data_IF_364234142157
#
_entry.id   IF_364234142157
#
_cell.length_a   1.000
_cell.length_b   1.000
_cell.length_c   1.000
_cell.angle_alpha   90.00
_cell.angle_beta   90.00
_cell.angle_gamma   90.00
#
_symmetry.space_group_name_H-M   'P 1'
#
loop_
_entity.id
_entity.type
_entity.pdbx_description
1 polymer ?
#
# COMPACT_ATOMS: atom_id res chain seq x y z
N UNK A 1 6.34 14.59 11.08
CA UNK A 1 6.85 15.70 10.52
C UNK A 1 5.87 16.11 9.47
N UNK A 2 5.13 17.09 9.00
CA UNK A 2 4.51 17.56 8.02
C UNK A 2 5.25 18.27 6.74
N UNK A 3 5.27 17.93 5.57
CA UNK A 3 5.71 18.77 4.91
C UNK A 3 5.49 20.88 4.55
N UNK A 4 6.83 21.40 4.68
CA UNK A 4 6.51 22.86 4.69
C UNK A 4 6.87 23.60 3.17
N UNK A 5 5.59 23.82 3.01
CA UNK A 5 5.42 24.40 1.28
C UNK A 5 5.44 25.29 1.57
N UNK A 6 6.20 26.47 2.07
CA UNK A 6 6.54 27.55 1.91
C UNK A 6 7.70 27.91 1.23
N UNK A 7 8.34 27.08 0.74
CA UNK A 7 9.67 26.77 -0.24
C UNK A 7 9.83 25.54 -0.48
N UNK A 8 9.27 24.89 -1.66
CA UNK A 8 10.10 23.13 -2.04
C UNK A 8 11.03 23.58 -3.18
N UNK A 9 12.32 23.23 -2.84
CA UNK A 9 13.76 23.34 -3.74
C UNK A 9 14.25 22.39 -3.96
N UNK A 10 14.47 21.97 -5.14
CA UNK A 10 15.17 20.63 -5.98
C UNK A 10 16.11 20.42 -5.53
N UNK A 11 16.58 19.36 -5.20
CA UNK A 11 17.90 18.67 -4.61
C UNK A 11 18.56 17.85 -5.67
N UNK A 12 18.08 16.69 -6.14
CA UNK A 12 18.20 15.60 -7.40
C UNK A 12 16.72 15.01 -8.25
N UNK A 13 17.39 14.77 -9.17
CA UNK A 13 16.22 13.58 -9.87
C UNK A 13 16.64 12.50 -9.61
N UNK A 14 15.69 11.66 -9.04
CA UNK A 14 15.54 10.36 -8.88
C UNK A 14 15.59 8.78 -10.24
N UNK A 15 16.66 8.51 -10.98
CA UNK A 15 17.02 7.80 -11.82
C UNK A 15 16.18 6.18 -11.71
N UNK A 16 15.41 5.72 -13.02
CA UNK A 16 14.65 4.42 -12.28
C UNK A 16 13.37 4.57 -11.79
N UNK A 17 12.05 3.32 -12.32
CA UNK A 17 11.09 3.33 -11.72
C UNK A 17 10.35 3.93 -12.79
N UNK A 18 8.62 3.73 -12.92
CA UNK A 18 8.02 4.43 -13.57
C UNK A 18 7.48 5.52 -13.48
N UNK A 19 7.61 6.04 -12.28
CA UNK A 19 7.33 7.41 -12.37
C UNK A 19 8.32 8.20 -11.83
N UNK A 20 8.12 9.97 -12.16
CA UNK A 20 9.33 10.80 -11.81
C UNK A 20 9.47 10.97 -10.49
N UNK A 21 10.22 11.17 -9.92
CA UNK A 21 10.82 11.15 -8.23
C UNK A 21 11.78 12.28 -8.51
N UNK A 22 11.55 13.24 -7.09
CA UNK A 22 12.73 14.40 -6.96
C UNK A 22 13.01 14.38 -5.73
N UNK A 23 14.29 14.17 -5.42
CA UNK A 23 14.69 14.49 -4.02
C UNK A 23 14.62 15.93 -3.43
N UNK A 24 13.66 16.77 -3.19
CA UNK A 24 13.75 17.99 -2.62
C UNK A 24 13.85 18.04 -0.78
N UNK A 25 13.99 19.75 -0.86
CA UNK A 25 14.12 20.16 0.43
C UNK A 25 12.71 21.07 0.38
N UNK A 26 12.42 21.03 1.91
CA UNK A 26 11.20 21.97 2.21
C UNK A 26 11.52 23.18 2.91
N UNK A 27 10.72 24.20 2.91
CA UNK A 27 10.71 25.30 3.75
C UNK A 27 11.53 25.01 4.71
N UNK A 28 11.36 24.16 5.81
CA UNK A 28 12.10 23.78 7.22
C UNK A 28 13.08 23.15 7.41
N UNK A 29 13.80 22.62 5.74
CA UNK A 29 14.64 22.47 5.29
C UNK A 29 15.27 20.84 5.56
N UNK A 30 13.62 19.96 5.81
CA UNK A 30 13.65 18.80 5.94
C UNK A 30 13.70 17.96 4.40
N UNK A 31 14.11 16.96 4.17
CA UNK A 31 14.32 15.99 2.56
C UNK A 31 13.31 15.34 2.71
N UNK A 32 12.76 15.40 1.00
CA UNK A 32 11.32 14.52 1.02
C UNK A 32 11.90 13.65 -0.65
N UNK A 33 11.53 12.65 -0.47
CA UNK A 33 11.25 12.14 -1.96
C UNK A 33 9.46 12.29 -2.48
N UNK A 34 9.55 13.30 -3.42
CA UNK A 34 8.18 13.67 -3.86
C UNK A 34 8.27 12.57 -5.57
N UNK A 35 7.04 11.39 -5.65
CA UNK A 35 6.96 10.83 -6.09
C UNK A 35 5.25 11.90 -7.21
N UNK A 36 5.94 12.25 -8.37
CA UNK A 36 4.80 13.11 -8.98
C UNK A 36 3.91 11.60 -10.57
N UNK A 37 2.26 11.72 -10.50
CA UNK A 37 2.08 11.63 -11.73
C UNK A 37 0.90 10.56 -10.91
N UNK A 38 0.40 9.72 -11.97
CA UNK A 38 -0.82 8.56 -11.01
C UNK A 38 -0.40 7.86 -10.25
N UNK A 39 0.82 7.55 -10.05
CA UNK A 39 0.57 6.86 -8.73
C UNK A 39 0.70 7.24 -6.77
N UNK A 40 0.86 8.76 -7.09
CA UNK A 40 0.88 9.41 -6.08
C UNK A 40 0.24 9.41 -5.53
N UNK A 41 -1.50 9.23 -5.43
CA UNK A 41 -2.32 8.71 -4.47
C UNK A 41 -2.43 7.37 -4.23
N UNK A 42 -2.46 6.53 -4.78
CA UNK A 42 -2.50 5.07 -4.22
C UNK A 42 -1.63 4.61 -3.59
N UNK A 43 -0.56 5.24 -3.75
CA UNK A 43 0.85 4.58 -3.09
C UNK A 43 0.51 5.61 -1.58
N UNK A 44 0.13 6.34 -1.70
CA UNK A 44 -0.51 7.13 -0.28
C UNK A 44 -1.33 6.32 0.57
N UNK A 45 -2.49 6.13 -0.12
CA UNK A 45 -3.45 5.31 0.40
C UNK A 45 -3.02 4.09 0.77
N UNK A 46 -2.00 3.20 -0.19
CA UNK A 46 -2.19 2.05 0.28
C UNK A 46 -0.97 1.70 1.36
N UNK A 47 0.20 2.75 1.64
CA UNK A 47 0.84 2.64 2.61
C UNK A 47 0.46 3.21 3.92
N UNK A 48 -1.05 4.13 4.22
CA UNK A 48 -1.89 4.59 5.21
C UNK A 48 -2.71 3.16 5.53
N UNK A 49 -3.15 2.20 4.69
CA UNK A 49 -3.90 1.31 5.30
C UNK A 49 -3.09 0.07 5.81
N UNK A 50 -1.72 -0.14 5.22
CA UNK A 50 -0.57 -1.16 5.59
C UNK A 50 -0.42 -0.76 7.26
N UNK A 51 -0.64 0.17 7.37
CA UNK A 51 -0.14 1.18 8.97
C UNK A 51 -1.04 0.92 9.71
N UNK A 52 -2.41 1.37 9.38
CA UNK A 52 -3.45 0.95 10.14
C UNK A 52 -3.12 -0.26 10.74
N UNK A 53 -2.94 -1.55 10.00
CA UNK A 53 -3.17 -2.60 10.71
C UNK A 53 -1.84 -3.20 11.49
N UNK A 54 -1.07 -2.50 11.22
CA UNK A 54 0.41 -2.86 12.07
C UNK A 54 1.38 -3.42 11.18
N UNK A 55 1.68 -2.91 9.52
CA UNK A 55 2.36 -3.07 9.19
C UNK A 55 3.65 -2.08 9.17
N UNK A 56 4.59 -2.26 8.84
CA UNK A 56 5.93 -1.12 9.09
C UNK A 56 5.44 -0.18 7.39
N UNK A 57 5.11 1.29 7.44
CA UNK A 57 5.01 2.08 6.30
C UNK A 57 5.94 3.09 5.97
N UNK A 58 6.11 3.83 5.40
CA UNK A 58 6.85 4.99 4.78
C UNK A 58 5.74 5.90 4.91
N UNK A 59 6.47 7.21 5.93
CA UNK A 59 6.03 8.52 6.11
C UNK A 59 5.48 9.70 5.51
N UNK A 60 4.30 9.29 4.66
CA UNK A 60 3.66 9.47 3.17
C UNK A 60 2.62 10.85 3.42
N UNK A 61 3.07 11.64 2.58
CA UNK A 61 1.86 12.68 2.83
C UNK A 61 1.62 13.02 1.24
N UNK A 62 0.50 13.07 0.64
CA UNK A 62 -0.47 13.65 -0.28
C UNK A 62 -0.09 15.01 -0.49
N UNK A 63 0.09 16.09 -1.76
CA UNK A 63 0.24 17.11 -1.33
C UNK A 63 -0.87 17.44 -2.40
N UNK A 64 -1.89 18.07 -2.55
CA UNK A 64 -3.13 18.72 -3.57
C UNK A 64 -2.25 19.35 -4.96
N UNK A 65 -1.30 20.48 -4.20
CA UNK A 65 -0.57 21.02 -5.25
C UNK A 65 0.83 21.60 -4.62
N UNK A 66 1.55 21.52 -5.50
CA UNK A 66 3.45 21.97 -5.19
C UNK A 66 3.85 22.62 -6.58
N UNK A 67 4.64 23.67 -6.16
CA UNK A 67 5.85 24.13 -6.53
C UNK A 67 7.10 23.78 -6.26
N UNK A 68 7.82 22.82 -6.91
CA UNK A 68 9.23 22.40 -7.01
C UNK A 68 10.16 23.82 -7.57
N UNK A 69 11.19 24.67 -7.36
CA UNK A 69 11.74 25.56 -7.80
C UNK A 69 12.85 24.60 -8.59
N UNK A 70 12.63 25.55 -9.99
CA UNK A 70 13.24 24.80 -11.56
C UNK A 70 12.79 23.57 -11.69
N UNK A 71 11.52 23.04 -11.04
CA UNK A 71 10.75 21.54 -11.96
C UNK A 71 9.78 22.58 -12.54
N UNK A 72 8.83 23.22 -11.74
CA UNK A 72 7.35 23.78 -11.87
C UNK A 72 6.66 23.42 -10.85
N UNK A 73 5.06 23.83 -11.31
CA UNK A 73 4.14 23.17 -10.53
C UNK A 73 3.25 21.56 -11.05
N UNK A 74 3.03 20.69 -10.01
CA UNK A 74 2.67 19.29 -9.79
C UNK A 74 0.86 19.44 -9.29
N UNK A 75 0.01 18.49 -9.40
CA UNK A 75 -0.89 17.96 -8.53
C UNK A 75 -0.68 16.81 -8.22
N UNK A 76 -1.64 16.54 -6.96
CA UNK A 76 -1.02 15.33 -6.33
C UNK A 76 -0.04 14.19 -6.25
N UNK A 77 1.37 15.52 -5.78
CA UNK A 77 1.79 15.38 -5.26
C UNK A 77 2.60 14.29 -4.30
N UNK A 78 3.31 12.98 -4.62
CA UNK A 78 3.40 12.53 -2.98
C UNK A 78 4.96 12.39 -2.44
N UNK A 79 5.08 13.13 -0.96
CA UNK A 79 5.80 13.44 -0.86
C UNK A 79 6.37 12.62 0.79
N UNK A 80 7.49 11.72 0.86
CA UNK A 80 7.80 10.31 1.05
C UNK A 80 8.94 11.70 2.50
N UNK A 81 8.64 10.68 3.37
CA UNK A 81 9.62 11.48 4.45
C UNK A 81 11.15 11.12 4.03
N UNK A 82 12.17 11.58 4.47
CA UNK A 82 13.84 11.09 4.54
C UNK A 82 14.63 11.92 5.92
N UNK A 83 13.78 11.45 7.37
CA UNK A 83 14.63 11.35 8.34
C UNK A 83 16.44 11.03 8.53
N UNK A 84 16.92 11.86 8.53
CA UNK A 84 18.28 11.51 9.06
C UNK A 84 18.10 10.35 9.76
N UNK A 85 18.33 9.83 10.54
CA UNK A 85 17.69 9.03 11.79
C UNK A 85 17.43 7.72 11.34
N UNK A 86 16.79 7.98 10.21
CA UNK A 86 16.19 6.30 10.14
C UNK A 86 17.33 6.27 8.54
N UNK A 87 17.99 5.00 9.02
CA UNK A 87 18.14 4.03 7.54
C UNK A 87 17.86 3.48 6.95
N UNK A 88 18.32 3.45 5.20
CA UNK A 88 17.62 2.50 4.04
C UNK A 88 18.61 1.26 3.89
N UNK A 89 18.74 0.39 4.49
CA UNK A 89 20.11 -0.20 4.44
C UNK A 89 20.01 -1.45 3.38
N UNK A 90 18.78 -1.97 3.20
CA UNK A 90 18.72 -3.36 2.39
C UNK A 90 17.21 -3.19 1.43
N UNK A 91 17.15 -3.82 0.80
CA UNK A 91 16.00 -4.65 0.16
C UNK A 91 15.43 -5.88 0.77
N UNK A 92 14.19 -6.38 1.05
CA UNK A 92 14.14 -7.73 1.85
C UNK A 92 13.11 -8.80 0.71
N UNK A 93 13.20 -9.96 0.06
CA UNK A 93 13.00 -10.84 -0.59
C UNK A 93 11.83 -11.47 -0.36
N UNK A 94 10.73 -11.79 -0.98
CA UNK A 94 8.94 -12.05 -1.08
C UNK A 94 9.55 -13.43 -0.49
N UNK A 95 10.60 -13.93 -1.06
CA UNK A 95 10.90 -15.85 -1.70
C UNK A 95 11.63 -16.37 -0.05
N UNK A 96 12.52 -15.36 0.68
CA UNK A 96 13.57 -15.55 1.60
C UNK A 96 13.33 -14.26 2.62
N UNK A 97 12.53 -14.18 3.34
CA UNK A 97 13.03 -13.43 4.06
C UNK A 97 12.26 -14.44 6.24
N UNK A 98 12.73 -13.53 7.11
CA UNK A 98 12.24 -14.26 8.19
C UNK A 98 11.02 -14.45 9.10
N UNK A 99 9.99 -14.39 8.14
CA UNK A 99 8.73 -14.37 7.93
C UNK A 99 7.78 -15.14 7.69
N UNK A 100 8.53 -16.13 6.71
CA UNK A 100 7.97 -17.16 6.02
C UNK A 100 7.35 -18.16 7.19
N UNK A 101 5.98 -18.44 6.74
CA UNK A 101 5.41 -19.63 7.11
C UNK A 101 4.60 -18.81 8.53
N UNK A 102 4.28 -17.84 8.89
CA UNK A 102 3.82 -16.36 9.89
C UNK A 102 2.56 -16.26 9.17
N UNK A 103 1.11 -15.97 10.57
CA UNK A 103 0.55 -15.44 9.88
C UNK A 103 0.26 -14.00 9.50
N UNK A 104 1.14 -13.30 10.22
CA UNK A 104 1.96 -12.12 9.51
C UNK A 104 2.00 -11.91 8.66
N UNK A 105 2.73 -12.87 7.72
CA UNK A 105 3.36 -12.68 6.22
C UNK A 105 2.22 -12.85 5.42
N UNK A 106 1.59 -13.91 5.46
CA UNK A 106 0.85 -14.36 4.85
C UNK A 106 -0.38 -12.77 4.73
N UNK A 107 -0.71 -12.18 6.15
CA UNK A 107 -1.65 -11.09 6.01
C UNK A 107 -1.58 -10.13 4.85
N UNK A 108 0.29 -10.18 5.12
CA UNK A 108 0.95 -8.82 4.03
C UNK A 108 0.33 -9.55 2.69
N UNK A 109 0.48 -10.40 2.51
CA UNK A 109 -0.06 -11.00 0.65
C UNK A 109 -1.12 -10.79 0.70
N UNK A 110 -2.11 -10.50 1.59
CA UNK A 110 -3.50 -10.69 1.58
C UNK A 110 -4.04 -9.16 1.44
N UNK A 111 -3.29 -8.33 1.96
CA UNK A 111 -3.00 -6.91 1.92
C UNK A 111 -2.97 -6.38 0.37
N UNK A 112 -1.55 -7.09 -0.17
CA UNK A 112 -1.35 -7.29 -1.41
C UNK A 112 -2.43 -7.31 -2.40
N UNK A 113 -2.98 -8.62 -2.11
CA UNK A 113 -4.62 -8.76 -2.98
C UNK A 113 -5.22 -8.36 -2.74
N UNK A 114 -5.71 -7.59 -1.59
CA UNK A 114 -6.95 -6.61 -1.37
C UNK A 114 -6.72 -5.17 -2.14
N UNK A 115 -5.39 -4.96 -2.05
CA UNK A 115 -5.23 -3.42 -2.97
C UNK A 115 -5.17 -3.63 -4.36
N UNK A 116 -5.05 -4.97 -4.60
CA UNK A 116 -4.64 -5.41 -6.25
C UNK A 116 -3.92 -4.75 -6.64
N UNK A 117 -2.87 -5.05 -5.68
CA UNK A 117 -1.06 -4.94 -5.91
C UNK A 117 -0.52 -6.17 -7.11
N UNK A 118 -0.41 -5.50 -8.18
CA UNK A 118 0.64 -6.34 -9.60
C UNK A 118 1.94 -5.98 -9.73
N UNK A 119 2.41 -4.86 -8.78
CA UNK A 119 4.06 -4.39 -9.06
C UNK A 119 4.76 -5.49 -7.80
N UNK A 120 4.90 -6.69 -7.61
CA UNK A 120 5.35 -7.75 -6.84
C UNK A 120 6.57 -7.76 -7.46
N UNK A 121 7.37 -6.92 -6.45
CA UNK A 121 8.98 -7.34 -6.73
C UNK A 121 9.81 -7.33 -5.35
N UNK A 122 10.76 -7.43 -5.58
CA UNK A 122 11.46 -7.37 -4.08
C UNK A 122 12.85 -6.50 -4.28
N UNK A 123 12.30 -5.34 -5.42
CA UNK A 123 12.77 -4.13 -5.43
C UNK A 123 11.83 -3.21 -4.64
N UNK A 124 10.94 -3.35 -4.98
CA UNK A 124 9.55 -2.56 -4.17
C UNK A 124 10.02 -2.51 -2.35
N UNK A 125 10.14 -3.28 -2.02
CA UNK A 125 10.80 -3.91 -0.67
C UNK A 125 11.90 -2.88 -0.21
N UNK A 126 11.48 -2.58 1.33
CA UNK A 126 12.67 -2.14 1.79
C UNK A 126 12.86 -2.62 3.70
N UNK A 127 14.02 -2.19 3.59
CA UNK A 127 14.58 -2.64 4.89
C UNK A 127 14.77 -1.35 5.94
N UNK A 128 14.18 -0.79 6.89
CA UNK A 128 14.47 0.08 7.70
C UNK A 128 15.23 -0.24 9.22
N UNK A 129 16.46 0.49 9.43
CA UNK A 129 16.90 0.12 10.90
C UNK A 129 16.51 1.45 11.41
N UNK A 130 15.61 0.86 12.52
CA UNK A 130 15.36 2.34 13.14
C UNK A 130 16.18 1.97 14.50
N UNK A 131 16.08 2.94 15.43
CA UNK A 131 16.54 2.55 17.09
C UNK A 131 14.81 2.63 17.81
N UNK A 132 14.76 1.90 18.48
CA UNK A 132 13.37 1.56 19.70
C UNK A 132 13.51 2.78 20.67
N UNK A 133 12.91 3.69 20.54
CA UNK A 133 12.79 4.71 21.86
C UNK A 133 12.81 4.13 23.15
N UNK A 134 12.09 3.58 23.09
CA UNK A 134 12.47 2.78 24.70
C UNK A 134 13.27 1.98 24.86
N UNK A 135 13.40 0.98 24.26
CA UNK A 135 14.36 -0.06 24.66
C UNK A 135 15.73 0.38 24.30
N UNK A 136 15.68 1.09 23.41
CA UNK A 136 17.62 1.34 23.03
C UNK A 136 17.72 0.59 22.21
N UNK A 137 17.30 -0.69 21.59
CA UNK A 137 17.17 -1.71 20.24
C UNK A 137 17.24 -0.99 19.31
N UNK A 138 18.28 -1.92 18.70
CA UNK A 138 18.50 -1.50 16.81
C UNK A 138 16.91 -2.46 16.52
N UNK A 139 16.02 -2.20 15.66
CA UNK A 139 15.23 -3.22 15.20
C UNK A 139 14.90 -2.88 13.30
N UNK A 140 15.13 -4.08 12.63
CA UNK A 140 14.55 -4.20 11.28
C UNK A 140 13.56 -4.24 11.15
N UNK A 141 13.08 -3.01 10.71
CA UNK A 141 11.26 -2.95 9.82
C UNK A 141 11.15 -3.29 8.41
N UNK A 142 10.49 -4.25 8.37
CA UNK A 142 10.77 -5.07 6.80
C UNK A 142 9.44 -3.92 6.05
N UNK A 143 9.30 -3.29 5.25
CA UNK A 143 7.91 -2.87 4.79
C UNK A 143 7.84 -3.04 3.19
N UNK A 144 6.84 -2.72 2.56
CA UNK A 144 6.79 -2.29 0.84
C UNK A 144 7.08 -1.45 0.88
N UNK A 145 7.57 -0.51 -0.25
CA UNK A 145 7.84 0.68 -0.47
C UNK A 145 7.53 1.52 -1.49
N UNK A 146 7.08 0.59 -2.39
CA UNK A 146 6.31 0.91 -3.31
C UNK A 146 5.04 0.41 -4.00
N UNK A 147 3.97 1.11 -3.55
CA UNK A 147 2.91 0.67 -3.34
C UNK A 147 1.88 1.37 -4.73
N UNK A 148 2.36 2.00 -5.96
CA UNK A 148 1.53 2.90 -6.43
C UNK A 148 1.04 2.33 -7.96
N UNK A 149 1.45 0.63 -7.67
CA UNK A 149 0.70 -0.07 -8.45
C UNK A 149 -0.47 -1.21 -7.76
N UNK A 150 -0.88 -0.16 -6.90
CA UNK A 150 -2.34 -0.65 -6.21
C UNK A 150 -4.04 -0.13 -7.30
N UNK A 151 -4.96 0.16 -6.52
CA UNK A 151 -5.84 0.52 -6.25
C UNK A 151 -6.53 0.71 -8.37
N UNK A 152 -6.21 -0.70 -8.66
CA UNK A 152 -6.88 -0.77 -10.27
C UNK A 152 -7.38 -1.91 -10.43
N UNK A 153 -7.08 -2.65 -11.58
CA UNK A 153 -7.08 -4.01 -11.22
C UNK A 153 -5.57 -4.84 -11.93
N UNK A 154 -5.50 -6.31 -11.89
CA UNK A 154 -4.24 -7.27 -12.06
C UNK A 154 -4.78 -7.36 -13.15
N UNK A 155 -3.90 -7.98 -13.91
CA UNK A 155 -3.79 -8.12 -15.55
C UNK A 155 -2.08 -8.20 -15.72
N UNK A 156 -2.36 -8.87 -17.36
CA UNK A 156 -1.11 -8.67 -18.32
C UNK A 156 -0.44 -7.18 -18.29
N UNK A 157 0.57 -6.98 -18.81
CA UNK A 157 0.97 -5.54 -19.11
C UNK A 157 0.37 -4.82 -19.83
N UNK A 158 -0.54 -5.52 -20.81
CA UNK A 158 -1.85 -4.60 -21.37
C UNK A 158 -3.01 -4.34 -20.59
N UNK A 159 -3.15 -5.08 -20.01
CA UNK A 159 -4.70 -4.91 -19.29
C UNK A 159 -4.93 -4.76 -17.83
N UNK A 160 -3.28 -4.42 -17.40
CA UNK A 160 -3.67 -3.81 -15.65
C UNK A 160 -3.33 -2.26 -15.57
N UNK A 161 -4.19 -1.81 -14.67
CA UNK A 161 -4.01 -0.28 -14.42
C UNK A 161 -4.10 -0.50 -12.80
N UNK A 162 -3.24 0.82 -12.73
CA UNK A 162 -3.14 1.66 -11.42
C UNK A 162 -3.59 3.20 -11.01
N UNK A 163 -4.17 2.78 -9.79
CA UNK A 163 -4.98 4.44 -9.74
C UNK A 163 -6.32 4.64 -10.18
N UNK A 164 -7.09 3.75 -10.44
CA UNK A 164 -8.36 3.72 -11.42
C UNK A 164 -9.46 2.61 -10.56
N UNK A 165 -10.04 3.89 -9.78
CA UNK A 165 -11.02 3.32 -9.04
C UNK A 165 -12.12 2.54 -10.17
N UNK A 166 -12.84 2.71 -11.17
CA UNK A 166 -13.65 1.81 -11.73
C UNK A 166 -13.10 0.68 -11.71
N UNK A 167 -11.75 0.08 -12.31
CA UNK A 167 -11.67 -0.48 -13.12
C UNK A 167 -11.27 -1.30 -11.23
N UNK A 168 -10.81 -0.97 -10.23
CA UNK A 168 -10.98 -1.49 -8.68
C UNK A 168 -12.32 -2.06 -8.06
N UNK A 169 -13.22 -1.31 -8.24
CA UNK A 169 -14.71 -2.13 -8.31
C UNK A 169 -14.97 -2.93 -9.02
N UNK A 170 -14.58 -3.10 -9.93
CA UNK A 170 -15.22 -3.88 -11.32
C UNK A 170 -14.11 -5.45 -10.92
N UNK A 171 -13.40 -5.05 -10.00
CA UNK A 171 -11.84 -6.56 -10.21
C UNK A 171 -12.35 -7.53 -9.34
N UNK A 172 -12.47 -9.04 -9.34
CA UNK A 172 -12.78 -10.04 -8.66
C UNK A 172 -12.07 -10.20 -7.50
N UNK A 173 -12.14 -10.42 -6.29
CA UNK A 173 -11.64 -10.28 -5.50
C UNK A 173 -11.07 -11.81 -4.86
N UNK A 174 -12.37 -12.35 -4.42
CA UNK A 174 -11.91 -13.95 -3.93
C UNK A 174 -12.45 -14.38 -5.26
N UNK A 175 -11.49 -15.68 -6.22
CA UNK A 175 -11.99 -16.20 -6.49
C UNK A 175 -13.12 -17.36 -6.25
N UNK A 176 -12.63 -18.42 -5.42
CA UNK A 176 -13.26 -19.22 -4.60
C UNK A 176 -12.65 -20.02 -3.35
N UNK A 177 -13.35 -20.53 -2.69
CA UNK A 177 -12.71 -21.55 -1.42
C UNK A 177 -12.42 -22.69 -1.78
N UNK A 178 -11.50 -23.20 -1.32
CA UNK A 178 -11.22 -25.20 -1.67
C UNK A 178 -10.87 -25.43 -0.39
N UNK A 179 -11.54 -26.34 0.26
CA UNK A 179 -11.51 -26.82 1.54
C UNK A 179 -10.80 -25.62 2.33
N UNK A 180 -10.04 -25.47 3.10
CA UNK A 180 -9.40 -24.83 3.88
C UNK A 180 -8.39 -23.59 3.29
N UNK A 181 -8.46 -23.52 1.67
CA UNK A 181 -7.56 -22.43 0.95
C UNK A 181 -8.31 -21.76 0.52
N UNK A 182 -7.94 -20.39 0.60
CA UNK A 182 -8.31 -19.16 -0.16
C UNK A 182 -7.99 -19.34 -1.12
N UNK A 183 -8.61 -18.91 -2.71
CA UNK A 183 -8.32 -18.53 -3.55
C UNK A 183 -8.34 -17.16 -4.22
N UNK A 184 -8.13 -16.35 -4.11
CA UNK A 184 -7.97 -15.48 -4.79
C UNK A 184 -7.70 -14.75 -6.79
N UNK A 185 -8.54 -13.88 -6.90
CA UNK A 185 -8.01 -13.56 -8.04
C UNK A 185 -6.49 -12.70 -8.26
N UNK A 186 -6.29 -13.61 -8.93
CA UNK A 186 -4.73 -12.39 -9.76
C UNK A 186 -4.35 -13.04 -10.61
N UNK A 187 -3.87 -11.97 -11.59
CA UNK A 187 -3.29 -11.71 -12.93
C UNK A 187 -2.00 -11.35 -12.56
N UNK A 188 -0.68 -11.74 -12.25
CA UNK A 188 0.62 -11.06 -12.82
C UNK A 188 1.69 -11.86 -12.89
N UNK A 189 2.91 -11.13 -11.93
CA UNK A 189 3.93 -11.87 -11.97
C UNK A 189 3.81 -11.97 -10.68
N UNK A 190 4.51 -13.40 -10.23
CA UNK A 190 4.47 -13.59 -8.62
C UNK A 190 3.21 -14.43 -8.31
N UNK A 191 2.37 -15.08 -8.92
CA UNK A 191 0.83 -15.12 -8.82
C UNK A 191 0.98 -16.57 -7.69
N UNK A 192 2.27 -17.29 -7.80
CA UNK A 192 2.68 -18.13 -6.70
C UNK A 192 2.54 -17.77 -5.50
N UNK A 193 3.32 -16.58 -5.21
CA UNK A 193 3.12 -16.28 -3.85
C UNK A 193 1.83 -16.11 -3.19
N UNK A 194 1.01 -16.09 -4.13
CA UNK A 194 -0.50 -16.08 -3.43
C UNK A 194 -0.77 -16.84 -2.84
N UNK A 195 -0.49 -18.42 -3.39
CA UNK A 195 -0.65 -19.27 -3.09
C UNK A 195 -0.85 -19.83 -1.52
N UNK A 196 -1.62 -21.06 -0.72
CA UNK A 196 -1.80 -21.62 0.35
C UNK A 196 -2.31 -20.36 1.40
N UNK A 197 -2.91 -19.90 1.09
CA UNK A 197 -3.12 -18.65 2.17
C UNK A 197 -4.53 -19.25 2.61
N UNK A 198 -4.53 -19.53 3.93
CA UNK A 198 -5.95 -20.17 4.88
C UNK A 198 -6.88 -19.48 4.82
N UNK A 199 -8.12 -20.30 4.97
CA UNK A 199 -8.94 -19.13 5.68
C UNK A 199 -9.22 -18.65 6.79
N UNK A 200 -8.25 -19.02 7.77
CA UNK A 200 -7.76 -18.46 9.03
C UNK A 200 -6.89 -17.41 8.92
N UNK A 201 -6.10 -17.63 8.10
CA UNK A 201 -5.07 -16.48 8.16
C UNK A 201 -6.38 -15.03 7.23
N UNK A 202 -6.41 -15.36 6.14
CA UNK A 202 -7.36 -14.21 5.02
C UNK A 202 -8.80 -13.88 6.22
N UNK A 203 -9.14 -14.46 6.84
CA UNK A 203 -10.32 -14.00 8.06
C UNK A 203 -9.43 -13.10 8.96
N UNK A 204 -8.37 -13.36 9.32
CA UNK A 204 -7.62 -12.07 10.42
C UNK A 204 -7.46 -11.02 9.52
N UNK A 205 -7.13 -11.33 8.40
CA UNK A 205 -6.87 -9.71 8.23
C UNK A 205 -8.22 -9.19 7.98
N UNK A 206 -9.24 -9.78 7.47
CA UNK A 206 -10.79 -9.18 7.63
C UNK A 206 -11.23 -8.52 8.65
N UNK A 207 -10.79 -9.48 9.88
CA UNK A 207 -11.22 -8.94 11.13
C UNK A 207 -10.43 -7.61 11.95
N UNK A 208 -8.47 -7.69 12.00
CA UNK A 208 -8.27 -6.68 11.80
C UNK A 208 -8.82 -5.29 10.91
N UNK A 209 -8.21 -5.73 9.77
CA UNK A 209 -9.81 -3.99 9.02
C UNK A 209 -10.70 -3.71 9.57
N UNK A 210 -12.08 -5.18 9.89
CA UNK A 210 -13.14 -4.40 10.43
C UNK A 210 -13.07 -3.70 11.93
N UNK A 211 -12.05 -4.02 12.34
CA UNK A 211 -11.95 -2.48 13.38
C UNK A 211 -11.71 -1.22 13.40
N UNK A 212 -11.55 -0.85 11.94
CA UNK A 212 -11.77 0.34 11.48
C UNK A 212 -13.18 0.88 10.87
N UNK A 213 -13.30 2.44 11.64
CA UNK A 213 -14.95 2.37 11.05
C UNK A 213 -14.88 2.64 9.46
N UNK A 214 -15.97 3.04 9.19
CA UNK A 214 -15.97 3.55 7.75
C UNK A 214 -15.69 4.82 7.26
N UNK A 215 -15.59 5.74 8.43
CA UNK A 215 -14.96 7.19 8.63
C UNK A 215 -13.54 7.12 8.41
N UNK A 216 -13.25 6.05 9.24
CA UNK A 216 -11.67 6.03 9.13
C UNK A 216 -10.99 5.02 7.82
N UNK A 217 -12.10 4.31 7.21
CA UNK A 217 -11.07 3.79 5.56
C UNK A 217 -11.62 4.85 5.26
N UNK A 218 -12.73 5.76 4.87
CA UNK A 218 -12.75 7.26 4.30
C UNK A 218 -11.61 7.95 4.28
N UNK A 219 -11.42 8.34 5.42
CA UNK A 219 -10.35 9.24 5.78
C UNK A 219 -8.99 9.00 4.96
N UNK A 220 -8.75 7.32 5.20
CA UNK A 220 -7.63 6.49 4.20
C UNK A 220 -7.53 7.23 2.90
N UNK A 221 -8.84 6.67 2.63
CA UNK A 221 -8.88 7.36 0.77
C UNK A 221 -8.91 9.10 0.66
N UNK A 222 -9.43 9.81 1.49
CA UNK A 222 -9.45 11.05 1.25
C UNK A 222 -7.82 12.09 1.72
N UNK A 223 -7.37 11.40 2.44
CA UNK A 223 -5.80 11.47 2.59
C UNK A 223 -5.20 10.98 0.97
N UNK A 224 -5.44 10.94 0.43
CA UNK A 224 -5.07 10.23 -1.13
C UNK A 224 -5.76 11.77 -2.44
N UNK A 225 -6.42 12.70 -1.83
CA UNK A 225 -6.82 13.85 -2.56
C UNK A 225 -8.10 13.26 -3.92
N UNK A 226 -8.06 11.82 -3.69
CA UNK A 226 -9.51 11.75 -4.73
C UNK A 226 -10.82 12.22 -4.48
N UNK A 227 -11.29 12.52 -5.56
CA UNK A 227 -12.64 13.37 -5.56
C UNK A 227 -13.73 12.49 -5.25
N UNK A 228 -14.83 13.45 -4.95
CA UNK A 228 -15.57 12.63 -4.50
C UNK A 228 -16.21 11.24 -4.49
N UNK A 229 -16.92 11.12 -5.71
CA UNK A 229 -17.06 10.25 -6.49
C UNK A 229 -16.04 9.24 -6.81
N UNK A 230 -14.94 9.41 -6.40
CA UNK A 230 -13.90 7.97 -6.75
C UNK A 230 -13.58 7.65 -5.33
N UNK A 231 -13.53 8.25 -3.93
CA UNK A 231 -13.44 8.05 -2.74
C UNK A 231 -14.58 7.42 -2.02
N UNK A 232 -16.10 7.54 -2.97
CA UNK A 232 -17.12 6.70 -2.08
C UNK A 232 -16.84 5.48 -2.62
N UNK A 233 -16.42 5.63 -4.44
CA UNK A 233 -16.19 4.24 -4.77
C UNK A 233 -15.20 3.13 -4.41
N UNK A 234 -13.87 3.78 -3.87
CA UNK A 234 -13.04 3.17 -3.34
C UNK A 234 -13.32 2.73 -2.04
N UNK A 235 -13.87 3.14 -1.02
CA UNK A 235 -14.20 3.26 0.33
C UNK A 235 -15.19 2.07 0.57
N UNK A 236 -16.62 1.68 -0.58
CA UNK A 236 -17.49 1.10 -0.29
C UNK A 236 -16.54 0.23 -0.94
N UNK A 237 -15.87 -0.04 -2.10
CA UNK A 237 -15.15 -1.36 -2.08
C UNK A 237 -14.47 -1.99 -1.70
N UNK A 238 -13.25 -0.94 -0.51
CA UNK A 238 -12.61 -1.84 0.21
C UNK A 238 -13.64 -2.81 1.24
N UNK A 239 -14.87 -1.91 1.64
CA UNK A 239 -15.34 -2.53 2.81
C UNK A 239 -16.04 -3.60 2.29
N UNK A 240 -16.62 -3.66 1.10
CA UNK A 240 -17.34 -4.89 0.51
C UNK A 240 -15.69 -6.13 0.74
N UNK A 241 -14.71 -5.87 0.52
CA UNK A 241 -13.78 -7.11 0.36
C UNK A 241 -13.05 -7.28 1.69
N UNK A 242 -13.33 -6.47 2.75
CA UNK A 242 -13.34 -6.34 4.09
C UNK A 242 -14.39 -7.54 4.44
N UNK A 243 -15.25 -7.75 4.10
CA UNK A 243 -16.73 -8.14 4.24
C UNK A 243 -16.47 -9.35 4.26
N UNK A 244 -16.02 -9.58 2.66
CA UNK A 244 -16.08 -10.76 2.32
C UNK A 244 -14.77 -11.67 2.87
N UNK A 245 -13.85 -11.30 3.31
CA UNK A 245 -12.81 -12.12 4.32
C UNK A 245 -13.17 -12.06 5.62
N UNK A 246 -13.39 -11.41 6.93
CA UNK A 246 -14.31 -11.52 7.57
C UNK A 246 -15.41 -12.79 7.41
N UNK A 247 -16.20 -12.69 6.62
CA UNK A 247 -17.48 -13.68 6.55
C UNK A 247 -16.88 -15.01 6.06
N UNK A 248 -15.56 -15.32 5.73
CA UNK A 248 -15.14 -17.02 5.06
C UNK A 248 -15.40 -17.60 5.99
N UNK A 249 -15.49 -18.87 5.53
CA UNK A 249 -16.08 -20.01 6.76
C UNK A 249 -17.55 -20.18 7.02
N UNK A 250 -17.96 -18.52 7.30
CA UNK A 250 -19.87 -18.74 7.62
C UNK A 250 -21.01 -19.33 6.57
N UNK A 251 -19.91 -18.74 5.07
CA UNK A 251 -20.73 -19.75 4.07
C UNK A 251 -21.11 -20.91 4.05
N UNK A 252 -20.31 -21.47 4.34
CA UNK A 252 -20.25 -22.90 4.32
C UNK A 252 -21.00 -23.91 4.72
N UNK A 253 -21.27 -23.37 6.07
CA UNK A 253 -22.65 -23.57 6.91
C UNK A 253 -23.48 -23.36 6.67
N UNK A 254 -24.14 -22.25 5.89
CA UNK A 254 -25.80 -22.15 5.32
C UNK A 254 -25.55 -22.90 4.32
N UNK A 255 -24.94 -23.70 3.39
CA UNK A 255 -25.23 -24.53 2.45
C UNK A 255 -25.63 -25.84 3.06
N UNK A 256 -25.23 -26.18 4.05
CA UNK A 256 -25.26 -27.40 4.66
C UNK A 256 -26.77 -27.72 5.73
N UNK A 257 -27.19 -26.45 5.71
CA UNK A 257 -28.33 -26.86 6.62
C UNK A 257 -29.55 -26.37 5.85
#
# INVERSE_FOLDING_TARGET
MMPDLSRVTFIEKKTGGYSTKYRVRDGSGNQWVVKIGNEAQSDTVASRLLWAIGYPAEISYLVPRVTIEGKGSFENARFEARPKEIDRTSIWSWDNNPFIGTKEFQGLKVMMLLLNNWDIKDDNNKILVAQNKETGATELQYMVSDLGGTLGKTGNFISRTRNKPADFQKAKFIEKVEGDIVRFYYSGKRGDLFRNITVEQARWVGELLSRLSEQQIRDGFRSGNYKPEELEVLTRTLIERIDELKNLGDQQVKSKS
#
